data_IF_869437526720
#
_entry.id   IF_869437526720
#
_cell.length_a   1.000
_cell.length_b   1.000
_cell.length_c   1.000
_cell.angle_alpha   90.00
_cell.angle_beta   90.00
_cell.angle_gamma   90.00
#
_symmetry.space_group_name_H-M   'P 1'
#
loop_
_entity.id
_entity.type
_entity.pdbx_description
1 polymer ?
#
# COMPACT_ATOMS: atom_id res chain seq x y z
N UNK A 1 31.07 24.13 -42.41
CA UNK A 1 32.04 23.03 -41.94
C UNK A 1 31.74 21.79 -41.31
N UNK A 2 31.98 20.74 -41.45
CA UNK A 2 31.69 19.36 -40.99
C UNK A 2 31.39 18.73 -39.37
N UNK A 3 30.70 17.59 -39.13
CA UNK A 3 31.01 17.19 -37.89
C UNK A 3 32.11 16.39 -37.82
N UNK A 4 32.76 16.60 -36.63
CA UNK A 4 33.74 15.68 -36.43
C UNK A 4 33.23 13.88 -36.36
N UNK A 5 34.52 13.09 -37.32
CA UNK A 5 33.96 11.40 -37.40
C UNK A 5 34.65 10.90 -35.49
N UNK A 6 33.97 9.53 -35.44
CA UNK A 6 34.27 8.85 -34.47
C UNK A 6 35.59 8.31 -34.71
N UNK A 7 36.44 7.79 -33.59
CA UNK A 7 37.51 7.04 -33.68
C UNK A 7 37.16 5.69 -32.79
N UNK A 8 36.98 4.64 -32.82
CA UNK A 8 36.88 3.37 -32.02
C UNK A 8 38.63 2.81 -32.15
N UNK A 9 39.20 2.60 -30.93
CA UNK A 9 40.23 1.69 -31.05
C UNK A 9 39.81 -0.04 -31.06
N UNK A 10 40.47 -0.64 -31.43
CA UNK A 10 40.36 -2.56 -31.55
C UNK A 10 41.01 -2.99 -30.39
N UNK A 11 40.57 -4.07 -30.15
CA UNK A 11 40.79 -5.80 -30.46
C UNK A 11 42.62 -5.77 -29.35
N UNK A 12 43.37 -6.17 -28.48
CA UNK A 12 44.24 -6.93 -28.33
C UNK A 12 43.93 -8.67 -27.46
N UNK A 13 43.73 -9.75 -28.17
CA UNK A 13 43.38 -11.03 -27.52
C UNK A 13 44.43 -10.85 -26.90
N UNK A 14 45.06 -11.77 -26.28
CA UNK A 14 45.79 -12.97 -25.32
C UNK A 14 44.74 -14.41 -24.77
N UNK A 15 45.25 -15.77 -25.41
CA UNK A 15 45.07 -16.44 -25.37
C UNK A 15 46.37 -17.50 -24.66
N UNK A 16 45.95 -18.40 -23.37
CA UNK A 16 47.45 -19.40 -22.97
C UNK A 16 46.85 -20.32 -22.59
N UNK A 17 46.84 -21.43 -23.18
CA UNK A 17 46.51 -22.86 -22.91
C UNK A 17 48.09 -23.55 -22.38
N UNK A 18 47.57 -24.69 -21.73
CA UNK A 18 48.64 -26.37 -21.42
C UNK A 18 48.31 -26.32 -19.68
N UNK A 19 48.30 -27.07 -19.13
CA UNK A 19 47.59 -28.33 -20.07
C UNK A 19 48.30 -29.90 -18.87
N UNK A 20 47.39 -30.30 -18.57
CA UNK A 20 47.72 -31.81 -18.07
C UNK A 20 49.17 -32.29 -17.02
N UNK A 21 49.10 -33.32 -15.92
CA UNK A 21 48.42 -34.59 -16.11
C UNK A 21 48.83 -35.05 -14.18
N UNK A 22 47.90 -35.58 -13.65
CA UNK A 22 47.88 -37.34 -13.28
C UNK A 22 48.75 -37.66 -12.57
N UNK A 23 48.40 -38.23 -11.54
CA UNK A 23 48.73 -40.02 -11.10
C UNK A 23 49.71 -40.01 -9.62
N UNK A 24 48.45 -40.93 -9.15
CA UNK A 24 49.03 -41.75 -7.63
C UNK A 24 48.37 -41.84 -6.36
N UNK A 25 47.59 -43.47 -6.51
CA UNK A 25 46.91 -43.80 -5.36
C UNK A 25 47.96 -44.83 -4.29
N UNK A 26 47.62 -44.90 -3.05
CA UNK A 26 48.10 -45.53 -2.46
C UNK A 26 46.95 -46.07 -1.33
N UNK A 27 46.73 -47.56 -1.07
CA UNK A 27 45.79 -47.95 0.18
C UNK A 27 46.43 -48.38 1.25
N UNK A 28 44.69 -47.89 2.07
CA UNK A 28 44.94 -48.96 3.33
C UNK A 28 43.59 -49.39 4.06
N UNK A 29 43.61 -50.61 4.22
CA UNK A 29 42.55 -51.18 5.20
C UNK A 29 42.00 -51.53 6.51
N UNK A 30 40.68 -51.80 6.85
CA UNK A 30 40.44 -52.38 8.53
C UNK A 30 39.98 -51.52 9.14
N UNK A 31 38.93 -51.87 9.86
CA UNK A 31 37.82 -52.88 10.25
C UNK A 31 37.08 -52.90 11.65
N UNK A 32 35.33 -52.89 11.09
CA UNK A 32 34.03 -53.18 12.03
C UNK A 32 34.68 -52.80 13.58
N UNK A 33 33.92 -51.78 14.37
CA UNK A 33 33.37 -52.32 15.71
C UNK A 33 31.87 -51.40 15.95
N UNK A 34 30.62 -52.17 15.55
CA UNK A 34 28.99 -51.72 15.83
C UNK A 34 29.10 -51.89 17.28
N UNK A 35 28.97 -50.90 17.92
CA UNK A 35 27.81 -50.65 19.17
C UNK A 35 26.68 -49.60 18.78
N UNK A 36 25.54 -50.81 19.49
CA UNK A 36 24.51 -49.98 19.24
C UNK A 36 24.04 -48.96 20.68
N UNK A 37 23.36 -47.57 20.83
CA UNK A 37 22.78 -46.86 21.19
C UNK A 37 21.87 -45.89 20.59
N UNK A 38 20.31 -46.26 21.02
CA UNK A 38 19.32 -45.76 21.05
C UNK A 38 18.71 -44.03 19.82
N UNK A 39 18.07 -43.87 19.66
CA UNK A 39 17.35 -42.37 18.46
C UNK A 39 17.51 -41.57 19.31
N UNK A 40 18.25 -40.09 18.95
CA UNK A 40 17.34 -38.90 19.66
C UNK A 40 17.53 -38.13 18.78
N UNK A 41 16.44 -37.47 18.21
CA UNK A 41 15.76 -35.84 18.02
C UNK A 41 16.05 -35.99 16.67
N UNK A 42 15.06 -36.42 15.95
CA UNK A 42 14.83 -35.59 14.77
C UNK A 42 14.20 -34.49 15.25
N UNK A 43 14.98 -33.10 14.39
CA UNK A 43 14.36 -31.59 14.55
C UNK A 43 13.19 -31.72 14.28
N UNK A 44 12.44 -31.21 14.73
CA UNK A 44 11.01 -30.41 14.63
C UNK A 44 10.95 -29.77 13.39
N UNK A 45 10.25 -29.49 12.36
CA UNK A 45 9.70 -28.28 11.92
C UNK A 45 9.08 -27.51 12.45
N UNK A 46 10.16 -26.80 13.74
CA UNK A 46 9.36 -25.64 14.61
C UNK A 46 8.31 -24.76 12.85
N UNK A 47 7.39 -24.81 12.83
CA UNK A 47 6.28 -24.13 12.20
C UNK A 47 6.97 -22.71 12.33
N UNK A 48 7.84 -21.99 11.19
CA UNK A 48 8.25 -21.09 11.56
C UNK A 48 6.90 -19.79 11.52
N UNK A 49 6.55 -19.09 12.55
CA UNK A 49 5.49 -17.87 12.45
C UNK A 49 5.24 -17.29 11.38
N UNK A 50 3.76 -17.99 10.60
CA UNK A 50 3.29 -17.14 9.42
C UNK A 50 3.87 -16.20 9.31
N UNK A 51 4.55 -15.41 8.37
CA UNK A 51 4.82 -14.44 7.70
C UNK A 51 3.73 -13.58 8.08
N UNK A 52 3.33 -12.72 9.16
CA UNK A 52 2.57 -11.64 9.19
C UNK A 52 2.84 -10.97 7.84
N UNK A 53 1.57 -11.43 7.17
CA UNK A 53 0.96 -10.83 6.00
C UNK A 53 0.95 -9.46 6.30
N UNK A 54 2.01 -9.25 5.34
CA UNK A 54 2.02 -7.70 5.22
C UNK A 54 0.86 -7.36 4.86
N UNK A 55 0.54 -6.73 5.89
CA UNK A 55 -0.82 -6.12 6.13
C UNK A 55 -1.07 -4.93 5.14
N UNK A 56 -1.06 -4.71 4.27
CA UNK A 56 -1.09 -3.93 2.47
C UNK A 56 -1.80 -2.95 3.48
N UNK A 57 -1.80 -1.06 3.69
CA UNK A 57 -2.39 -0.66 4.37
C UNK A 57 -1.71 0.92 3.39
N UNK A 58 -2.89 1.14 2.43
CA UNK A 58 -2.70 2.37 1.50
C UNK A 58 -3.71 4.22 1.84
N UNK A 59 -4.15 3.95 2.87
CA UNK A 59 -4.95 5.23 3.09
C UNK A 59 -3.94 6.62 1.96
N UNK A 60 -4.84 7.36 1.11
CA UNK A 60 -4.36 8.09 0.17
C UNK A 60 -5.36 9.22 0.41
N UNK A 61 -5.12 10.56 0.83
CA UNK A 61 -5.95 11.68 1.04
C UNK A 61 -5.54 12.48 -0.15
N UNK A 62 -6.24 12.69 -0.83
CA UNK A 62 -6.20 13.99 -2.00
C UNK A 62 -7.59 15.15 -1.53
N UNK A 63 -6.75 16.41 -1.69
CA UNK A 63 -7.19 17.79 -1.68
C UNK A 63 -7.40 18.49 -2.74
N UNK A 64 -8.83 18.70 -3.07
CA UNK A 64 -9.31 19.17 -4.11
C UNK A 64 -10.28 20.40 -4.05
N UNK A 65 -9.36 22.33 -3.64
CA UNK A 65 -10.25 23.18 -3.11
C UNK A 65 -10.78 23.53 -4.33
N UNK A 66 -11.59 24.68 -4.40
CA UNK A 66 -12.29 25.67 -5.48
C UNK A 66 -11.43 26.56 -6.18
N UNK A 67 -9.90 26.89 -5.56
CA UNK A 67 -9.12 27.64 -5.43
C UNK A 67 -7.55 27.40 -5.12
N UNK A 68 -6.82 27.86 -5.48
CA UNK A 68 -5.18 27.15 -4.68
C UNK A 68 -5.52 28.03 -3.08
N UNK A 69 -5.11 27.05 -2.65
CA UNK A 69 -4.82 27.69 -0.85
C UNK A 69 -4.14 26.78 -0.53
N UNK A 70 -3.48 27.38 0.97
CA UNK A 70 -2.19 26.73 2.00
C UNK A 70 -3.68 25.92 3.05
N UNK A 71 -2.81 25.13 3.01
CA UNK A 71 -3.52 24.14 3.54
C UNK A 71 -2.12 23.44 5.08
N UNK A 72 -2.98 23.10 6.42
CA UNK A 72 -2.27 22.64 7.58
C UNK A 72 -3.21 21.40 7.66
N UNK A 73 -3.05 19.67 7.58
CA UNK A 73 -3.82 18.80 7.39
C UNK A 73 -3.21 17.65 8.83
N UNK A 74 -3.94 18.00 9.87
CA UNK A 74 -3.05 17.39 10.63
C UNK A 74 -4.51 15.64 10.90
N UNK A 75 -3.42 14.85 11.01
CA UNK A 75 -4.64 13.47 11.37
C UNK A 75 -4.56 13.12 12.65
N UNK A 76 -4.99 12.70 13.62
CA UNK A 76 -5.95 12.25 14.45
C UNK A 76 -6.00 10.55 14.48
N UNK A 77 -5.34 9.56 14.43
CA UNK A 77 -5.02 8.07 14.38
C UNK A 77 -4.66 7.42 15.24
N UNK A 78 -6.20 6.73 16.04
CA UNK A 78 -6.26 5.98 16.79
C UNK A 78 -5.46 4.19 16.74
N UNK A 79 -4.05 4.25 16.37
CA UNK A 79 -3.38 3.38 15.78
C UNK A 79 -1.85 3.94 16.04
N UNK A 80 -1.09 2.98 15.10
CA UNK A 80 0.77 3.36 15.07
C UNK A 80 0.67 3.23 13.51
N UNK A 81 1.28 4.28 13.30
CA UNK A 81 1.74 5.51 11.88
C UNK A 81 3.09 4.51 11.32
N UNK A 82 2.98 3.57 10.57
CA UNK A 82 4.05 2.67 9.83
C UNK A 82 4.64 3.43 8.95
N UNK A 83 4.39 4.23 8.42
CA UNK A 83 4.83 5.06 7.08
C UNK A 83 4.07 6.65 7.16
N UNK A 84 4.62 7.76 6.26
CA UNK A 84 4.21 8.87 5.80
C UNK A 84 4.80 9.70 5.05
N UNK A 85 4.25 10.04 3.83
CA UNK A 85 4.42 10.27 2.84
C UNK A 85 3.88 11.86 2.36
N UNK A 86 3.96 13.25 1.55
CA UNK A 86 5.56 13.41 2.07
C UNK A 86 5.88 13.54 3.94
N UNK A 87 7.12 13.42 3.98
CA UNK A 87 7.26 13.53 5.52
C UNK A 87 6.41 15.13 6.37
N UNK A 88 5.40 14.75 7.48
CA UNK A 88 4.71 15.84 8.05
C UNK A 88 5.77 16.26 9.16
N UNK A 89 5.32 17.31 9.44
CA UNK A 89 5.75 18.22 10.92
C UNK A 89 5.62 16.65 11.98
N UNK A 90 6.26 17.10 12.99
CA UNK A 90 5.58 16.64 14.42
C UNK A 90 5.25 17.62 15.23
N UNK A 91 4.08 17.73 16.05
CA UNK A 91 3.32 18.48 16.68
C UNK A 91 4.14 18.61 18.31
N UNK A 92 3.88 19.12 19.18
CA UNK A 92 4.39 19.15 20.63
C UNK A 92 3.53 18.09 21.39
N UNK A 93 2.31 17.88 20.72
CA UNK A 93 1.60 16.78 21.63
C UNK A 93 1.73 15.54 20.65
N UNK A 94 2.88 15.01 20.19
CA UNK A 94 2.77 14.00 19.53
C UNK A 94 2.30 14.00 18.17
N UNK A 95 1.26 14.30 17.95
CA UNK A 95 0.74 14.65 16.85
C UNK A 95 1.53 14.73 15.07
N UNK A 96 1.15 14.69 14.13
CA UNK A 96 1.24 15.12 12.73
C UNK A 96 0.71 16.02 12.04
N UNK A 97 1.23 16.60 11.37
CA UNK A 97 0.76 17.81 10.36
C UNK A 97 1.54 17.57 8.87
N UNK A 98 0.59 17.82 8.10
CA UNK A 98 1.22 18.63 6.75
C UNK A 98 1.13 19.65 6.52
N UNK A 99 1.77 20.72 5.69
CA UNK A 99 1.52 21.79 5.62
C UNK A 99 1.90 21.38 3.76
N UNK A 100 0.92 22.47 2.90
CA UNK A 100 1.08 22.15 1.54
C UNK A 100 0.13 22.96 0.88
N UNK A 101 0.65 23.42 -0.17
CA UNK A 101 -0.88 24.65 -1.16
C UNK A 101 -1.30 23.88 -2.34
N UNK A 102 -2.62 23.60 -2.02
CA UNK A 102 -3.48 22.43 -2.81
C UNK A 102 -3.77 23.29 -3.65
N UNK A 103 -3.73 22.33 -5.20
CA UNK A 103 -4.13 23.18 -6.38
C UNK A 103 -5.82 22.77 -6.72
N UNK A 104 -6.77 23.13 -7.72
CA UNK A 104 -7.84 22.41 -7.73
C UNK A 104 -7.89 21.42 -8.32
N UNK A 105 -6.75 21.07 -9.41
CA UNK A 105 -6.61 19.74 -9.79
C UNK A 105 -6.23 18.61 -8.88
N UNK A 106 -5.87 18.67 -7.79
CA UNK A 106 -5.56 17.94 -6.40
C UNK A 106 -4.23 17.93 -6.37
N UNK A 107 -3.14 18.81 -6.83
CA UNK A 107 -1.71 18.74 -7.06
C UNK A 107 -1.31 19.73 -5.45
N UNK A 108 -0.39 18.73 -4.98
CA UNK A 108 0.07 19.69 -4.04
C UNK A 108 1.11 19.92 -3.80
N UNK A 109 1.67 21.46 -3.59
CA UNK A 109 3.14 21.50 -3.20
C UNK A 109 3.78 21.90 -2.11
N UNK A 110 4.95 21.48 -1.80
CA UNK A 110 5.36 21.60 -0.49
C UNK A 110 6.30 23.45 -0.48
N UNK A 111 6.81 24.01 1.06
CA UNK A 111 7.51 25.01 0.82
C UNK A 111 8.49 25.18 0.07
N UNK A 112 9.00 24.05 -0.50
CA UNK A 112 10.29 23.99 -1.01
C UNK A 112 9.97 23.78 -2.97
N UNK A 113 8.86 23.92 -3.44
CA UNK A 113 8.07 24.01 -4.38
C UNK A 113 8.21 22.56 -5.07
N UNK A 114 8.27 21.24 -4.51
CA UNK A 114 8.03 19.76 -4.62
C UNK A 114 6.28 19.74 -4.59
N UNK A 115 6.10 18.93 -6.05
CA UNK A 115 4.86 18.53 -6.03
C UNK A 115 4.65 16.99 -5.92
N UNK A 116 3.60 17.23 -4.99
CA UNK A 116 3.11 15.74 -4.60
C UNK A 116 1.25 15.30 -5.27
N UNK A 117 1.02 14.29 -5.44
CA UNK A 117 -0.26 14.06 -6.46
C UNK A 117 -1.44 13.55 -5.03
N UNK A 118 -1.05 13.83 -3.83
CA UNK A 118 -1.74 13.24 -2.91
C UNK A 118 -1.01 13.14 -1.01
N UNK A 119 -1.06 13.13 -0.22
CA UNK A 119 -0.83 12.68 0.88
C UNK A 119 -0.97 11.44 1.25
N UNK A 120 0.09 10.62 1.80
CA UNK A 120 -0.19 8.83 2.08
C UNK A 120 0.47 8.82 3.90
N UNK A 121 -0.25 8.30 3.80
CA UNK A 121 -0.28 7.26 5.62
C UNK A 121 0.05 5.67 5.45
N UNK A 122 0.43 4.84 6.46
CA UNK A 122 0.30 3.81 6.96
C UNK A 122 0.14 3.88 8.31
N UNK A 123 -1.05 2.75 9.00
CA UNK A 123 -1.38 2.54 10.20
C UNK A 123 -2.41 1.06 9.86
N UNK A 124 -1.69 0.48 10.95
CA UNK A 124 -2.73 -0.65 11.44
C UNK A 124 -4.15 -0.63 12.21
N UNK A 125 -4.89 -0.77 11.30
CA UNK A 125 -6.71 -0.34 11.59
C UNK A 125 -6.74 -2.22 12.07
N UNK A 126 -7.66 -2.60 12.84
CA UNK A 126 -8.37 -3.41 13.36
C UNK A 126 -10.37 -3.24 12.76
N UNK A 127 -10.67 -3.83 11.81
CA UNK A 127 -11.54 -3.74 11.29
C UNK A 127 -12.48 -4.82 11.44
N UNK A 128 -13.82 -4.79 11.51
CA UNK A 128 -14.76 -6.06 11.44
C UNK A 128 -15.07 -6.24 9.63
N UNK A 129 -15.73 -7.64 9.71
CA UNK A 129 -15.85 -7.96 7.85
C UNK A 129 -16.77 -9.37 8.36
N UNK A 130 -18.29 -8.60 9.01
CA UNK A 130 -19.20 -9.23 9.32
C UNK A 130 -20.15 -9.07 8.34
N UNK A 131 -20.31 -8.59 7.17
CA UNK A 131 -20.99 -8.65 6.06
C UNK A 131 -20.01 -8.08 4.80
N UNK A 132 -20.13 -8.37 3.17
CA UNK A 132 -19.49 -8.10 2.57
C UNK A 132 -19.92 -8.32 1.00
N UNK A 133 -19.21 -8.21 0.02
CA UNK A 133 -19.46 -8.64 -1.19
C UNK A 133 -18.33 -10.06 -1.52
N UNK A 134 -18.70 -10.98 -1.75
CA UNK A 134 -17.76 -12.03 -2.24
C UNK A 134 -17.20 -12.27 -3.53
N UNK A 135 -16.09 -11.69 -4.19
CA UNK A 135 -15.89 -11.44 -5.31
C UNK A 135 -14.34 -12.03 -6.02
N UNK A 136 -15.17 -12.58 -7.50
CA UNK A 136 -13.65 -13.44 -7.91
C UNK A 136 -12.79 -12.86 -8.94
N UNK A 137 -12.22 -13.37 -9.07
CA UNK A 137 -10.88 -12.41 -9.66
C UNK A 137 -11.30 -12.27 -11.01
N UNK A 138 -12.27 -12.79 -11.88
CA UNK A 138 -12.18 -12.17 -13.13
C UNK A 138 -13.48 -11.21 -13.18
N UNK A 139 -14.10 -10.98 -12.01
CA UNK A 139 -15.02 -9.85 -11.99
C UNK A 139 -14.81 -8.66 -10.78
N UNK A 140 -13.22 -8.65 -10.25
CA UNK A 140 -12.77 -7.61 -9.18
C UNK A 140 -12.47 -6.49 -9.84
N UNK A 141 -12.13 -6.30 -11.37
CA UNK A 141 -12.17 -4.59 -12.07
C UNK A 141 -13.34 -4.37 -11.97
N UNK A 142 -14.56 -5.32 -12.92
CA UNK A 142 -15.72 -4.33 -13.04
C UNK A 142 -16.38 -4.08 -11.43
N UNK A 143 -16.19 -4.77 -10.90
CA UNK A 143 -16.85 -4.62 -9.52
C UNK A 143 -16.20 -3.52 -8.98
N UNK A 144 -14.95 -3.40 -8.60
CA UNK A 144 -14.23 -2.03 -8.15
C UNK A 144 -14.87 -0.69 -9.21
N UNK A 145 -14.88 -0.98 -10.40
CA UNK A 145 -15.29 0.18 -10.72
C UNK A 145 -16.97 0.34 -10.61
N UNK A 146 -17.70 -0.28 -10.48
CA UNK A 146 -19.25 -0.08 -10.45
C UNK A 146 -19.59 0.28 -8.90
N UNK A 147 -18.71 -0.10 -8.13
CA UNK A 147 -18.58 0.31 -6.73
C UNK A 147 -17.53 1.51 -5.77
N UNK A 148 -16.95 2.02 -6.52
CA UNK A 148 -15.98 3.10 -6.69
C UNK A 148 -16.80 4.71 -7.24
N UNK A 149 -17.32 4.24 -8.32
CA UNK A 149 -18.15 4.77 -8.90
C UNK A 149 -19.34 6.02 -8.40
N UNK A 150 -20.09 4.48 -7.69
CA UNK A 150 -21.39 5.21 -7.15
C UNK A 150 -21.18 5.67 -5.53
N UNK A 151 -19.89 4.93 -4.96
CA UNK A 151 -19.57 6.20 -4.10
C UNK A 151 -18.70 7.36 -4.21
N UNK A 152 -18.77 7.58 -5.37
CA UNK A 152 -18.07 9.04 -5.56
C UNK A 152 -16.73 9.38 -5.71
N UNK A 153 -16.13 7.83 -6.39
CA UNK A 153 -14.19 8.31 -6.62
C UNK A 153 -14.56 9.12 -8.15
N UNK A 154 -13.93 9.88 -8.46
CA UNK A 154 -13.97 9.92 -10.16
C UNK A 154 -13.15 8.62 -10.72
N UNK A 155 -13.16 8.88 -11.91
CA UNK A 155 -12.45 7.81 -13.02
C UNK A 155 -10.55 7.71 -12.82
N UNK A 156 -10.08 8.78 -11.81
CA UNK A 156 -8.87 9.23 -12.14
C UNK A 156 -8.19 7.96 -10.37
N UNK A 157 -9.41 8.26 -9.82
CA UNK A 157 -9.36 8.00 -8.27
C UNK A 157 -9.45 6.78 -8.27
N UNK A 158 -10.45 5.98 -8.77
CA UNK A 158 -10.87 4.86 -8.47
C UNK A 158 -10.12 3.81 -9.69
N UNK A 159 -9.39 4.47 -10.85
CA UNK A 159 -7.85 3.80 -11.29
C UNK A 159 -6.74 3.84 -10.29
N UNK A 160 -6.32 4.61 -9.64
CA UNK A 160 -5.47 4.34 -8.48
C UNK A 160 -5.60 3.65 -7.34
N UNK A 161 -7.14 3.43 -7.35
CA UNK A 161 -7.49 2.47 -5.94
C UNK A 161 -7.25 1.43 -6.84
N UNK A 162 -7.63 0.86 -7.88
CA UNK A 162 -8.50 -0.51 -8.29
C UNK A 162 -6.50 -0.79 -8.87
N UNK A 163 -5.94 -0.40 -9.01
CA UNK A 163 -4.11 -0.54 -9.38
C UNK A 163 -3.38 -1.40 -8.10
N UNK A 164 -3.70 -0.57 -7.15
CA UNK A 164 -3.61 -0.90 -6.29
C UNK A 164 -4.31 -2.51 -5.26
N UNK A 165 -5.77 -2.17 -5.78
CA UNK A 165 -6.56 -3.48 -4.93
C UNK A 165 -6.96 -4.66 -6.24
N UNK A 166 -7.11 -4.12 -7.03
CA UNK A 166 -7.74 -4.95 -8.16
C UNK A 166 -6.73 -6.42 -7.86
N UNK A 167 -5.29 -6.46 -8.38
CA UNK A 167 -4.58 -7.52 -7.88
C UNK A 167 -4.43 -8.23 -6.83
N UNK A 168 -4.58 -7.90 -5.75
CA UNK A 168 -4.56 -8.37 -4.23
C UNK A 168 -5.77 -9.00 -4.15
N UNK A 169 -7.34 -8.96 -4.99
CA UNK A 169 -8.00 -9.22 -4.92
C UNK A 169 -8.40 -10.13 -5.98
N UNK A 170 -7.98 -10.18 -6.83
CA UNK A 170 -7.45 -11.55 -7.65
C UNK A 170 -6.73 -12.62 -7.54
N UNK A 171 -5.82 -12.31 -6.97
CA UNK A 171 -4.49 -12.98 -6.56
C UNK A 171 -5.03 -14.58 -5.70
N UNK A 172 -5.97 -13.78 -4.80
CA UNK A 172 -6.97 -14.64 -4.05
C UNK A 172 -7.51 -15.75 -4.67
N UNK A 173 -8.33 -15.59 -5.85
CA UNK A 173 -8.87 -16.47 -6.78
C UNK A 173 -10.36 -15.89 -6.49
N UNK A 174 -10.63 -15.69 -5.28
CA UNK A 174 -12.00 -15.13 -4.09
C UNK A 174 -11.68 -14.71 -3.01
N UNK A 175 -12.24 -13.33 -3.31
CA UNK A 175 -12.09 -13.08 -1.61
C UNK A 175 -13.65 -12.04 -1.10
N UNK A 176 -13.48 -12.02 0.35
CA UNK A 176 -14.52 -11.41 0.85
C UNK A 176 -14.43 -10.16 0.83
N UNK A 177 -14.71 -8.62 -0.23
CA UNK A 177 -14.43 -7.41 0.17
C UNK A 177 -15.42 -7.11 0.75
N UNK A 178 -15.50 -5.89 1.80
CA UNK A 178 -16.15 -5.18 2.86
C UNK A 178 -15.52 -3.61 2.58
N UNK A 179 -16.35 -3.34 2.81
CA UNK A 179 -16.42 -1.43 2.94
C UNK A 179 -16.85 -1.15 4.07
N UNK A 180 -15.21 -0.16 4.82
CA UNK A 180 -15.79 -0.15 6.13
C UNK A 180 -15.46 1.47 6.07
N UNK A 181 -15.24 2.25 5.41
CA UNK A 181 -15.49 3.63 5.29
C UNK A 181 -15.53 4.00 6.86
N UNK A 182 -16.91 3.81 7.42
CA UNK A 182 -17.47 4.36 8.60
C UNK A 182 -16.70 3.79 9.96
N UNK A 183 -15.96 3.12 9.80
CA UNK A 183 -15.49 2.00 10.72
C UNK A 183 -14.16 2.52 11.23
N UNK A 184 -13.56 2.90 9.86
CA UNK A 184 -12.22 3.60 9.54
C UNK A 184 -12.12 4.92 10.16
N UNK A 185 -13.32 5.35 9.39
CA UNK A 185 -13.13 7.08 9.93
C UNK A 185 -13.44 7.44 11.15
N UNK A 186 -13.71 6.13 12.33
CA UNK A 186 -13.83 6.89 13.36
C UNK A 186 -12.21 6.54 14.14
N UNK A 187 -11.76 6.17 13.58
CA UNK A 187 -10.44 5.87 13.92
C UNK A 187 -9.03 6.47 13.19
N UNK A 188 -9.56 7.03 12.11
CA UNK A 188 -8.41 8.08 11.80
C UNK A 188 -9.32 9.57 10.86
N UNK A 189 -9.32 10.66 11.94
CA UNK A 189 -9.74 11.49 11.56
C UNK A 189 -9.05 13.15 11.12
N UNK A 190 -9.31 13.41 10.39
CA UNK A 190 -8.36 14.94 9.61
C UNK A 190 -9.12 15.70 10.51
N UNK A 191 -8.11 17.14 10.42
CA UNK A 191 -8.37 18.49 10.99
C UNK A 191 -7.61 19.31 10.23
N UNK A 192 -8.11 20.42 8.93
CA UNK A 192 -7.92 21.33 8.42
C UNK A 192 -7.56 22.67 8.76
N UNK A 193 -6.65 23.49 8.74
CA UNK A 193 -6.56 24.29 9.00
C UNK A 193 -5.86 25.43 8.36
N UNK A 194 -6.19 26.81 8.09
CA UNK A 194 -5.30 27.77 7.61
C UNK A 194 -3.87 27.84 8.49
N UNK A 195 -3.04 27.98 7.53
CA UNK A 195 -1.44 27.47 8.50
C UNK A 195 -1.27 29.12 9.13
N UNK A 196 -1.90 30.39 8.75
CA UNK A 196 -1.67 31.61 8.89
C UNK A 196 -2.24 32.17 9.97
N UNK A 197 -3.34 31.68 10.20
CA UNK A 197 -4.51 32.32 11.84
C UNK A 197 -4.62 30.96 12.50
N UNK A 198 -4.44 29.81 12.06
CA UNK A 198 -5.30 28.13 12.66
C UNK A 198 -6.68 28.32 12.65
N UNK A 199 -7.25 28.76 12.00
CA UNK A 199 -8.58 28.80 11.52
C UNK A 199 -9.17 27.59 11.20
N UNK A 200 -9.78 26.56 11.66
CA UNK A 200 -10.55 25.60 10.97
C UNK A 200 -11.22 25.95 9.50
N UNK A 201 -11.18 24.94 8.49
CA UNK A 201 -11.34 24.62 7.38
C UNK A 201 -11.95 23.60 7.42
N UNK A 202 -13.38 23.17 7.11
CA UNK A 202 -14.20 21.97 6.80
C UNK A 202 -14.31 21.82 5.49
N UNK A 203 -14.53 20.92 4.66
CA UNK A 203 -14.82 21.08 3.31
C UNK A 203 -15.87 20.84 3.06
N UNK A 204 -16.29 21.23 1.94
CA UNK A 204 -17.68 21.47 1.37
C UNK A 204 -18.29 19.74 1.44
N UNK A 205 -17.82 18.29 1.17
CA UNK A 205 -17.36 17.42 0.35
C UNK A 205 -16.57 16.38 0.87
N UNK A 206 -16.85 15.94 1.57
CA UNK A 206 -15.19 14.42 1.69
C UNK A 206 -16.11 12.88 1.62
N UNK A 207 -15.42 12.31 0.65
CA UNK A 207 -15.43 11.17 0.27
C UNK A 207 -14.20 10.15 0.43
N UNK A 208 -14.76 8.92 1.26
CA UNK A 208 -13.98 7.76 2.08
C UNK A 208 -14.33 6.86 1.66
N UNK A 209 -13.53 6.02 1.08
CA UNK A 209 -13.27 4.68 0.53
C UNK A 209 -12.61 3.83 1.36
N UNK A 210 -12.85 2.74 2.16
CA UNK A 210 -12.23 2.03 2.72
C UNK A 210 -12.61 0.48 2.83
N UNK A 211 -11.18 -0.30 2.25
CA UNK A 211 -12.03 -1.84 1.91
C UNK A 211 -11.26 -2.85 2.84
N UNK A 212 -11.84 -3.40 3.00
CA UNK A 212 -11.42 -4.71 4.16
C UNK A 212 -11.27 -5.99 2.75
N UNK A 213 -9.72 -6.72 2.60
CA UNK A 213 -10.43 -7.87 1.89
C UNK A 213 -9.40 -9.04 2.69
N UNK A 214 -10.41 -9.95 2.30
CA UNK A 214 -10.26 -11.05 3.26
C UNK A 214 -10.88 -12.42 2.61
N UNK A 215 -10.84 -13.64 3.44
CA UNK A 215 -10.78 -14.74 2.37
C UNK A 215 -12.16 -14.93 2.67
N UNK A 216 -12.75 -15.86 1.69
CA UNK A 216 -13.79 -16.15 1.60
C UNK A 216 -14.69 -16.50 3.09
N UNK A 217 -15.35 -16.42 3.83
CA UNK A 217 -16.12 -17.50 5.09
C UNK A 217 -16.52 -18.46 5.14
N UNK A 218 -16.73 -19.43 5.83
CA UNK A 218 -17.15 -20.97 5.65
C UNK A 218 -18.61 -20.86 5.51
N UNK A 219 -19.12 -20.09 6.52
CA UNK A 219 -20.84 -19.55 6.53
C UNK A 219 -20.85 -18.32 5.40
N UNK A 220 -21.94 -18.07 5.28
CA UNK A 220 -22.53 -16.90 4.64
C UNK A 220 -22.59 -15.53 5.28
N UNK A 221 -21.78 -14.42 4.58
CA UNK A 221 -22.36 -13.23 5.35
C UNK A 221 -22.95 -12.65 4.93
N UNK A 222 -24.24 -11.43 5.27
CA UNK A 222 -25.34 -10.75 4.28
C UNK A 222 -24.17 -10.13 3.22
N UNK A 223 -24.50 -9.59 2.42
CA UNK A 223 -24.23 -8.96 1.40
C UNK A 223 -24.71 -7.13 2.11
N UNK A 224 -23.03 -6.03 1.93
CA UNK A 224 -23.65 -5.02 2.29
C UNK A 224 -24.33 -4.32 1.20
N UNK A 225 -25.34 -2.93 1.97
CA UNK A 225 -26.04 -2.09 1.00
C UNK A 225 -25.29 -0.95 1.37
N UNK A 226 -24.47 -0.69 0.68
CA UNK A 226 -24.10 1.13 0.40
C UNK A 226 -25.18 1.75 -0.48
N UNK A 227 -25.07 2.76 0.41
CA UNK A 227 -25.65 4.20 -0.38
C UNK A 227 -24.87 4.94 -1.20
N UNK A 228 -25.58 5.33 -2.35
CA UNK A 228 -24.64 6.52 -3.17
C UNK A 228 -23.83 7.16 -2.44
N UNK A 229 -22.43 7.72 -2.82
CA UNK A 229 -21.32 8.78 -2.41
C UNK A 229 -22.04 10.45 -2.44
N UNK A 230 -21.63 11.04 -2.06
CA UNK A 230 -22.22 12.37 -1.77
C UNK A 230 -21.84 13.28 -3.21
N UNK A 231 -22.65 14.15 -3.54
CA UNK A 231 -22.39 15.07 -4.76
C UNK A 231 -21.21 15.64 -4.44
N UNK A 232 -20.16 16.16 -5.24
CA UNK A 232 -19.21 16.92 -5.39
C UNK A 232 -19.55 18.19 -5.37
N UNK A 233 -19.35 19.00 -4.34
CA UNK A 233 -19.50 20.39 -4.15
C UNK A 233 -17.83 20.92 -3.29
N UNK A 234 -17.95 22.16 -4.06
CA UNK A 234 -17.18 23.16 -3.23
C UNK A 234 -15.97 22.31 -3.06
N UNK A 235 -14.74 22.85 -2.21
CA UNK A 235 -13.37 21.85 -1.64
C UNK A 235 -13.63 20.88 -1.22
N UNK A 236 -13.57 19.33 -2.16
CA UNK A 236 -13.95 18.27 -1.90
C UNK A 236 -12.66 17.55 -1.31
N UNK A 237 -12.84 17.12 -0.54
CA UNK A 237 -11.78 15.77 0.50
C UNK A 237 -11.53 14.76 -0.08
N UNK A 238 -10.65 13.79 -0.81
CA UNK A 238 -11.17 12.45 -1.25
C UNK A 238 -10.03 11.34 -0.22
N UNK A 239 -10.67 10.53 0.89
CA UNK A 239 -9.60 9.71 0.91
C UNK A 239 -10.09 7.95 0.79
N UNK A 240 -9.05 7.21 0.37
CA UNK A 240 -9.59 6.33 -0.10
C UNK A 240 -8.27 5.10 0.45
N UNK A 241 -8.74 3.68 0.76
CA UNK A 241 -7.72 2.96 0.73
C UNK A 241 -8.19 1.79 1.37
N UNK A 242 -7.08 1.09 2.14
CA UNK A 242 -7.96 -0.89 2.62
C UNK A 242 -7.14 -1.12 3.56
N UNK A 243 -7.23 -2.55 4.02
CA UNK A 243 -6.69 -3.79 4.45
C UNK A 243 -7.12 -4.28 4.15
N UNK A 244 -5.55 -5.45 4.07
CA UNK A 244 -6.21 -6.84 3.48
C UNK A 244 -5.66 -7.88 4.36
N UNK A 245 -6.27 -9.40 4.82
CA UNK A 245 -5.68 -10.22 5.78
C UNK A 245 -5.70 -11.85 5.37
#
# INVERSE_FOLDING_TARGET
>A
MPPSRMETPARRHLLLLGGLAAGGMLAGCAAIQQQNREPTEEPSPESSPESQRDVAKKPVLYLCPTRTMDLSVSLDYEGTLTYTYPTPQTQVDGGIAWHVTAAPDGDLTDAVGRHYPSLFWEGAATLVQNEGFVVEADAATGFLEDKLSMLGLSDREAAEFITFWGPRIAERGKALVTFASEEFARQAVYRLTDPSSGAGIVPDTFIRVYIVVGDVPQTAVPEQKLEPGPTRTGFTVVEWGGTER
#
